data_IF_298668419986
#
_entry.id   IF_298668419986
#
_cell.length_a   1.000
_cell.length_b   1.000
_cell.length_c   1.000
_cell.angle_alpha   90.00
_cell.angle_beta   90.00
_cell.angle_gamma   90.00
#
_symmetry.space_group_name_H-M   'P 1'
#
loop_
_entity.id
_entity.type
_entity.pdbx_description
1 polymer ?
#
# COMPACT_ATOMS: atom_id res chain seq x y z
N UNK A 1 33.84 -20.45 14.00
CA UNK A 1 33.61 -21.23 16.18
C UNK A 1 33.38 -19.84 16.86
N UNK A 2 32.00 -20.12 16.70
CA UNK A 2 31.57 -19.10 17.89
C UNK A 2 31.61 -19.73 19.44
N UNK A 3 32.43 -19.23 20.24
CA UNK A 3 32.88 -19.72 21.70
C UNK A 3 31.49 -19.43 22.55
N UNK A 4 31.21 -20.62 23.04
CA UNK A 4 29.85 -20.34 23.95
C UNK A 4 30.44 -20.45 25.55
N UNK A 5 30.22 -19.30 25.92
CA UNK A 5 30.52 -18.93 27.23
C UNK A 5 29.44 -19.26 28.38
N UNK A 6 30.11 -20.63 29.53
CA UNK A 6 29.16 -21.35 30.40
C UNK A 6 28.43 -20.25 31.44
N UNK A 7 27.36 -20.41 32.32
CA UNK A 7 26.70 -19.49 33.05
C UNK A 7 27.98 -19.72 34.05
N UNK A 8 27.75 -18.73 35.05
CA UNK A 8 28.50 -18.44 36.15
C UNK A 8 27.63 -19.03 37.18
N UNK A 9 27.94 -19.90 38.30
CA UNK A 9 27.11 -20.40 39.15
C UNK A 9 27.37 -19.71 40.41
N UNK A 10 26.27 -18.86 40.30
CA UNK A 10 26.10 -18.27 42.22
C UNK A 10 26.10 -18.80 42.83
N UNK A 11 26.89 -19.26 44.01
CA UNK A 11 26.92 -20.24 45.27
C UNK A 11 25.47 -19.43 45.95
N UNK A 12 24.44 -20.20 46.22
CA UNK A 12 23.50 -19.57 47.39
C UNK A 12 24.09 -20.13 49.07
N UNK A 13 24.99 -18.82 49.71
CA UNK A 13 24.66 -19.20 51.16
C UNK A 13 23.86 -19.27 51.71
N UNK A 14 23.91 -20.86 52.41
CA UNK A 14 22.70 -21.03 53.07
C UNK A 14 22.94 -20.27 54.57
N UNK A 15 22.04 -19.34 55.03
CA UNK A 15 22.31 -19.17 56.62
C UNK A 15 21.17 -20.14 57.49
N UNK A 16 21.75 -20.33 58.66
CA UNK A 16 20.74 -20.98 59.21
C UNK A 16 19.47 -20.50 59.53
N UNK A 17 17.95 -21.33 59.49
CA UNK A 17 16.76 -20.70 59.88
C UNK A 17 17.33 -20.58 61.44
N UNK A 18 16.95 -19.73 61.97
CA UNK A 18 16.67 -19.91 63.59
C UNK A 18 14.76 -20.01 63.77
N UNK A 19 14.54 -20.55 64.18
CA UNK A 19 13.18 -20.62 63.82
C UNK A 19 12.68 -19.40 65.46
N UNK A 20 12.45 -18.27 65.52
CA UNK A 20 11.88 -17.38 66.39
C UNK A 20 10.20 -18.00 65.57
N UNK A 21 9.70 -18.25 66.27
CA UNK A 21 8.06 -18.62 66.01
C UNK A 21 7.58 -17.24 66.78
N UNK A 22 7.53 -16.18 65.89
CA UNK A 22 6.59 -14.78 66.21
C UNK A 22 5.45 -15.85 66.20
N UNK A 23 5.12 -15.95 67.29
CA UNK A 23 3.14 -15.81 67.64
C UNK A 23 2.65 -14.57 66.95
N UNK A 24 1.99 -14.44 65.50
CA UNK A 24 1.50 -13.51 65.11
C UNK A 24 0.02 -13.58 65.95
N UNK A 25 -0.05 -12.70 66.85
CA UNK A 25 -0.73 -12.43 67.77
C UNK A 25 -2.28 -11.80 66.70
N UNK A 26 -3.04 -12.14 66.54
CA UNK A 26 -4.19 -11.36 65.62
C UNK A 26 -4.53 -10.67 66.81
N UNK A 27 -4.41 -9.20 66.27
CA UNK A 27 -4.51 -7.69 66.80
C UNK A 27 -6.37 -8.03 67.50
N UNK A 28 -6.65 -8.22 68.33
CA UNK A 28 -7.97 -8.43 69.30
C UNK A 28 -8.35 -6.84 68.39
N UNK A 29 -9.58 -7.17 67.30
CA UNK A 29 -9.85 -6.27 66.73
C UNK A 29 -10.78 -4.88 67.87
N UNK A 30 -11.38 -5.72 68.61
CA UNK A 30 -11.93 -5.02 69.80
C UNK A 30 -11.31 -4.17 70.49
N UNK A 31 -9.96 -4.34 70.94
CA UNK A 31 -9.49 -3.17 71.31
C UNK A 31 -8.36 -2.12 70.04
N UNK A 32 -8.90 -2.27 69.10
CA UNK A 32 -8.52 -1.28 68.37
C UNK A 32 -10.43 -0.25 68.17
N UNK A 33 -11.20 -1.21 68.26
CA UNK A 33 -12.39 -0.47 68.57
C UNK A 33 -12.80 0.36 69.55
N UNK A 34 -12.13 0.06 70.52
CA UNK A 34 -11.95 1.01 71.68
C UNK A 34 -11.46 2.21 71.70
N UNK A 35 -10.09 2.57 70.66
CA UNK A 35 -9.57 3.54 70.67
C UNK A 35 -10.04 4.99 70.07
N UNK A 36 -10.77 4.69 68.97
CA UNK A 36 -11.37 6.00 68.22
C UNK A 36 -12.54 6.51 68.60
N UNK A 37 -12.83 6.26 69.71
CA UNK A 37 -14.57 6.77 69.95
C UNK A 37 -14.33 7.82 70.81
N UNK A 38 -14.68 8.76 70.05
CA UNK A 38 -15.17 10.46 71.14
C UNK A 38 -15.84 9.73 72.28
N UNK A 39 -16.16 10.26 73.59
CA UNK A 39 -16.88 9.97 74.62
C UNK A 39 -18.18 10.73 74.41
N UNK A 40 -18.57 11.69 73.35
CA UNK A 40 -19.32 11.69 72.78
C UNK A 40 -20.15 11.38 71.82
N UNK A 41 -19.30 10.41 71.11
CA UNK A 41 -20.02 9.61 69.54
C UNK A 41 -20.33 8.60 70.45
N UNK A 42 -21.34 8.21 69.03
CA UNK A 42 -22.10 6.98 69.00
C UNK A 42 -21.38 5.72 68.56
N UNK A 43 -21.70 4.68 69.10
CA UNK A 43 -21.23 3.64 67.91
C UNK A 43 -21.66 3.17 66.78
N UNK A 44 -20.92 3.11 65.91
CA UNK A 44 -21.16 2.48 64.34
C UNK A 44 -21.72 1.36 64.37
N UNK A 45 -22.67 1.44 63.48
CA UNK A 45 -24.08 0.35 63.59
C UNK A 45 -23.11 -0.88 62.06
N UNK A 46 -22.51 -1.70 62.73
CA UNK A 46 -21.33 -2.50 62.10
C UNK A 46 -22.48 -3.82 61.79
N UNK A 47 -22.17 -4.45 59.95
CA UNK A 47 -23.04 -5.35 59.64
C UNK A 47 -21.98 -6.62 59.08
N UNK A 48 -22.11 -7.80 59.22
CA UNK A 48 -21.69 -8.63 59.25
C UNK A 48 -22.69 -9.54 57.48
N UNK A 49 -21.85 -9.58 56.25
CA UNK A 49 -22.09 -10.42 55.25
C UNK A 49 -22.18 -11.95 55.48
N UNK A 50 -23.36 -12.69 55.43
CA UNK A 50 -23.23 -13.85 55.26
C UNK A 50 -23.61 -14.71 54.04
N UNK A 51 -23.29 -13.45 52.93
CA UNK A 51 -22.86 -14.33 51.81
C UNK A 51 -21.56 -15.07 51.71
N UNK A 52 -20.90 -15.82 51.38
CA UNK A 52 -19.75 -16.25 50.72
C UNK A 52 -18.65 -15.38 49.96
N UNK A 53 -19.71 -14.96 49.13
CA UNK A 53 -18.66 -13.98 47.43
C UNK A 53 -18.42 -12.69 47.93
N UNK A 54 -19.72 -12.26 48.90
CA UNK A 54 -19.40 -10.68 49.54
C UNK A 54 -18.50 -10.68 50.57
N UNK A 55 -18.56 -11.82 51.57
CA UNK A 55 -17.47 -11.58 52.65
C UNK A 55 -16.31 -12.07 51.90
N UNK A 56 -15.69 -12.52 50.67
CA UNK A 56 -14.53 -12.59 50.51
C UNK A 56 -13.74 -11.43 49.60
N UNK A 57 -14.74 -10.37 49.07
CA UNK A 57 -14.84 -9.50 48.14
C UNK A 57 -14.48 -8.29 49.37
N UNK A 58 -14.88 -8.21 50.56
CA UNK A 58 -14.48 -7.53 51.54
C UNK A 58 -13.35 -7.60 52.37
N UNK A 59 -13.64 -8.92 52.43
CA UNK A 59 -12.22 -9.56 53.14
C UNK A 59 -10.90 -8.72 52.51
N UNK A 60 -10.87 -8.75 50.97
CA UNK A 60 -10.07 -8.56 50.23
C UNK A 60 -9.87 -7.08 49.95
N UNK A 61 -10.85 -6.26 49.83
CA UNK A 61 -10.64 -5.07 49.85
C UNK A 61 -10.31 -3.64 51.36
N UNK A 62 -11.23 -4.76 52.41
CA UNK A 62 -11.45 -4.16 53.46
C UNK A 62 -10.16 -4.65 54.61
N UNK A 63 -9.83 -6.06 54.45
CA UNK A 63 -9.01 -6.54 55.35
C UNK A 63 -10.60 -7.38 56.54
N UNK A 64 -11.52 -7.04 56.14
CA UNK A 64 -12.38 -7.32 57.20
C UNK A 64 -14.27 -7.50 56.40
N UNK A 65 -15.01 -8.74 56.88
CA UNK A 65 -16.14 -9.13 56.56
C UNK A 65 -17.37 -8.13 57.47
N UNK A 66 -16.86 -7.24 58.25
CA UNK A 66 -17.80 -6.21 58.44
C UNK A 66 -17.88 -5.24 58.47
N UNK A 67 -19.04 -4.53 58.08
CA UNK A 67 -19.15 -2.90 57.31
C UNK A 67 -19.80 -2.13 58.33
N UNK A 68 -18.55 -0.95 58.61
CA UNK A 68 -19.59 0.18 59.11
C UNK A 68 -20.15 1.16 58.78
N UNK A 69 -22.01 0.84 58.59
CA UNK A 69 -22.83 1.42 57.50
C UNK A 69 -22.83 3.17 57.67
N UNK A 70 -22.91 3.54 59.19
CA UNK A 70 -23.22 4.77 59.73
C UNK A 70 -21.39 5.72 59.55
N UNK A 71 -20.35 4.98 59.67
CA UNK A 71 -19.09 5.15 59.59
C UNK A 71 -19.03 6.39 58.02
N UNK A 72 -18.71 7.39 57.39
CA UNK A 72 -18.83 8.08 56.46
C UNK A 72 -17.43 7.89 55.82
N UNK A 73 -16.24 8.02 56.39
CA UNK A 73 -15.27 7.99 56.22
C UNK A 73 -14.76 5.81 55.75
N UNK A 74 -15.61 5.24 56.79
CA UNK A 74 -15.37 4.07 56.07
C UNK A 74 -16.15 4.01 54.96
N UNK A 75 -17.01 4.26 54.58
CA UNK A 75 -17.99 4.06 53.58
C UNK A 75 -17.44 4.71 52.18
N UNK A 76 -17.09 5.67 52.58
CA UNK A 76 -16.33 6.48 51.16
C UNK A 76 -14.79 5.68 51.13
N UNK A 77 -13.70 5.11 51.74
CA UNK A 77 -13.21 4.36 51.58
C UNK A 77 -13.51 2.84 50.70
N UNK A 78 -14.51 1.93 51.13
CA UNK A 78 -15.55 1.28 50.90
C UNK A 78 -15.86 1.39 49.34
N UNK A 79 -16.35 2.37 49.02
CA UNK A 79 -16.68 2.68 47.73
C UNK A 79 -15.58 2.98 46.61
N UNK A 80 -14.47 3.66 47.09
CA UNK A 80 -12.63 4.08 46.18
C UNK A 80 -12.64 2.57 45.97
N UNK A 81 -12.11 1.66 46.87
CA UNK A 81 -11.73 0.70 46.93
C UNK A 81 -12.57 -0.30 45.76
N UNK A 82 -13.79 -0.61 45.91
CA UNK A 82 -14.92 -1.20 44.88
C UNK A 82 -14.91 -0.52 43.40
N UNK A 83 -14.68 0.45 43.51
CA UNK A 83 -13.90 1.76 42.20
C UNK A 83 -12.68 1.03 41.37
N UNK A 84 -11.81 1.28 42.26
CA UNK A 84 -10.53 0.50 41.86
C UNK A 84 -10.07 -1.17 41.71
N UNK A 85 -10.87 -1.75 42.13
CA UNK A 85 -10.82 -3.34 41.89
C UNK A 85 -11.12 -3.43 41.00
N UNK A 86 -12.59 -2.49 40.34
CA UNK A 86 -12.96 -2.84 39.19
C UNK A 86 -12.48 -2.52 37.72
N UNK A 87 -12.15 -0.90 37.98
CA UNK A 87 -10.79 -1.00 37.35
C UNK A 87 -9.61 -1.38 36.96
N UNK A 88 -9.08 -1.83 37.94
CA UNK A 88 -7.86 -3.47 37.70
C UNK A 88 -8.24 -4.42 37.03
N UNK A 89 -9.88 -4.87 37.34
CA UNK A 89 -10.29 -5.75 36.71
C UNK A 89 -10.83 -5.58 35.43
N UNK A 90 -11.26 -4.53 34.78
CA UNK A 90 -11.24 -4.31 33.50
C UNK A 90 -9.91 -3.91 32.77
N UNK A 91 -8.87 -3.22 33.33
CA UNK A 91 -7.35 -3.21 32.58
C UNK A 91 -6.65 -4.42 32.81
N UNK A 92 -6.97 -4.80 33.64
CA UNK A 92 -6.45 -6.81 33.37
C UNK A 92 -6.97 -7.06 31.92
N UNK A 93 -8.52 -7.35 32.14
CA UNK A 93 -9.22 -7.65 30.46
C UNK A 93 -9.00 -6.75 29.48
N UNK A 94 -8.73 -5.97 29.39
CA UNK A 94 -8.00 -4.70 28.20
C UNK A 94 -6.82 -5.94 28.40
N UNK A 95 -6.24 -5.53 29.43
CA UNK A 95 -4.61 -6.27 28.92
C UNK A 95 -4.34 -7.70 28.08
N UNK A 96 -5.30 -8.29 28.41
CA UNK A 96 -5.10 -9.66 28.41
C UNK A 96 -5.68 -10.10 26.57
N UNK A 97 -6.33 -8.66 26.13
CA UNK A 97 -6.78 -8.64 24.86
C UNK A 97 -5.55 -8.26 24.25
N UNK A 98 -5.37 -7.02 24.60
CA UNK A 98 -4.41 -6.32 24.03
C UNK A 98 -3.18 -7.67 23.37
N UNK A 99 -2.94 -8.24 24.76
CA UNK A 99 -1.67 -9.26 24.31
C UNK A 99 -2.09 -10.34 23.29
N UNK A 100 -3.47 -11.08 23.67
CA UNK A 100 -4.09 -11.83 22.37
C UNK A 100 -3.88 -11.55 20.94
N UNK A 101 -4.98 -10.03 21.10
CA UNK A 101 -4.50 -9.78 19.71
C UNK A 101 -3.07 -9.73 19.34
N UNK A 102 -2.30 -8.98 19.25
CA UNK A 102 -0.85 -9.18 19.27
C UNK A 102 -0.42 -10.12 18.99
N UNK A 103 -0.51 -10.94 19.46
CA UNK A 103 -0.36 -12.46 19.35
C UNK A 103 -1.12 -13.17 17.90
N UNK A 104 -2.08 -12.45 17.88
CA UNK A 104 -2.47 -13.09 16.69
C UNK A 104 -2.00 -12.44 15.08
N UNK A 105 -2.01 -11.18 15.47
CA UNK A 105 -0.81 -10.35 14.55
C UNK A 105 0.22 -11.05 14.21
N UNK A 106 1.00 -11.11 15.45
CA UNK A 106 2.38 -11.92 14.84
C UNK A 106 2.45 -12.79 14.37
N UNK A 107 1.19 -13.56 14.76
CA UNK A 107 0.96 -15.12 13.84
C UNK A 107 0.65 -14.88 12.10
N UNK A 108 -0.18 -13.41 12.40
CA UNK A 108 -0.80 -13.36 10.61
C UNK A 108 0.54 -12.93 10.10
N UNK A 109 1.51 -12.21 10.17
CA UNK A 109 2.58 -11.68 9.78
C UNK A 109 3.72 -12.92 9.10
N UNK A 110 3.76 -13.75 10.27
CA UNK A 110 4.62 -14.80 10.53
C UNK A 110 4.11 -15.80 8.99
N UNK A 111 2.84 -15.74 9.14
CA UNK A 111 2.33 -17.06 8.07
C UNK A 111 2.36 -16.14 6.63
N UNK A 112 2.69 -14.32 6.67
CA UNK A 112 2.68 -13.81 5.24
C UNK A 112 1.23 -13.28 4.84
N UNK A 113 0.29 -13.49 5.69
CA UNK A 113 -1.05 -12.92 5.36
C UNK A 113 -1.26 -11.02 5.61
N UNK A 114 -0.62 -11.11 6.56
CA UNK A 114 0.16 -9.15 6.24
C UNK A 114 1.40 -9.11 6.13
N UNK A 115 1.77 -8.08 5.05
CA UNK A 115 2.86 -7.15 4.83
C UNK A 115 3.53 -7.02 5.78
N UNK A 116 5.36 -7.24 5.48
CA UNK A 116 5.82 -7.23 6.52
C UNK A 116 5.88 -5.27 6.78
N UNK A 117 6.16 -4.37 5.53
CA UNK A 117 5.52 -2.96 6.08
C UNK A 117 4.03 -2.76 6.73
N UNK A 118 3.71 -3.05 6.99
CA UNK A 118 1.87 -3.33 7.99
C UNK A 118 2.10 -3.74 8.96
N UNK A 119 3.53 -4.42 9.76
CA UNK A 119 3.83 -4.99 10.66
C UNK A 119 3.00 -4.15 12.07
N UNK A 120 2.63 -4.80 13.18
CA UNK A 120 2.58 -3.82 14.29
C UNK A 120 4.24 -2.90 14.57
N UNK A 121 4.44 -2.01 15.45
CA UNK A 121 5.63 -1.36 15.80
C UNK A 121 6.42 -2.56 16.84
N UNK A 122 5.45 -3.02 17.72
CA UNK A 122 5.52 -3.41 18.69
C UNK A 122 6.58 -5.22 18.54
N UNK A 123 6.45 -5.40 17.14
CA UNK A 123 7.01 -6.70 16.74
C UNK A 123 8.73 -6.18 15.67
N UNK A 124 8.97 -4.57 16.13
CA UNK A 124 10.11 -4.30 15.27
C UNK A 124 11.24 -5.33 16.06
N UNK A 125 11.81 -5.33 16.98
CA UNK A 125 12.65 -6.35 18.19
C UNK A 125 12.81 -7.65 17.48
N UNK A 126 11.33 -8.24 16.35
CA UNK A 126 11.67 -9.71 15.90
C UNK A 126 12.58 -9.83 15.11
N UNK A 127 13.27 -10.70 14.82
CA UNK A 127 14.54 -11.37 14.08
C UNK A 127 14.22 -11.53 12.67
N UNK A 128 12.78 -11.47 12.13
CA UNK A 128 12.45 -11.31 11.05
C UNK A 128 12.18 -10.10 11.01
N UNK A 129 11.85 -9.28 11.74
CA UNK A 129 11.94 -7.68 11.61
C UNK A 129 12.93 -6.76 11.29
N UNK A 130 13.90 -7.50 12.01
CA UNK A 130 15.48 -6.87 11.89
C UNK A 130 16.01 -7.27 10.77
N UNK A 131 16.21 -8.65 10.56
CA UNK A 131 16.75 -8.66 9.35
C UNK A 131 15.76 -7.90 7.67
N UNK A 132 14.91 -7.90 7.68
CA UNK A 132 13.85 -7.02 6.97
C UNK A 132 14.57 -5.69 6.66
N UNK A 133 14.66 -4.98 7.70
CA UNK A 133 15.01 -3.67 7.82
C UNK A 133 16.60 -3.35 7.50
N UNK A 134 17.44 -4.44 8.27
CA UNK A 134 18.62 -4.61 7.85
C UNK A 134 19.16 -4.40 6.20
N UNK A 135 18.25 -5.64 5.26
CA UNK A 135 18.12 -5.82 4.14
C UNK A 135 17.36 -4.24 3.18
N UNK A 136 16.44 -4.15 3.87
CA UNK A 136 16.23 -2.60 3.20
C UNK A 136 16.98 -1.74 3.13
N UNK A 137 17.84 -1.50 4.17
CA UNK A 137 18.61 -0.20 4.67
C UNK A 137 19.94 -0.32 3.62
N UNK A 138 20.61 -1.69 2.80
CA UNK A 138 21.12 -1.93 2.42
C UNK A 138 20.61 -1.98 0.75
N UNK A 139 19.61 -2.13 0.33
CA UNK A 139 18.80 -1.88 -0.59
C UNK A 139 18.98 -0.57 -0.98
N UNK A 140 18.10 0.60 0.15
CA UNK A 140 18.63 2.03 0.22
C UNK A 140 18.96 2.79 -0.08
N UNK A 141 20.55 2.00 0.85
CA UNK A 141 22.00 2.60 0.39
C UNK A 141 22.29 2.05 -1.01
N UNK A 142 22.08 1.04 -1.72
CA UNK A 142 22.41 0.71 -3.07
C UNK A 142 21.36 1.84 -4.49
N UNK A 143 20.40 1.92 -3.72
CA UNK A 143 19.34 2.18 -4.93
C UNK A 143 19.47 3.93 -4.78
N UNK A 144 19.75 4.64 -3.56
CA UNK A 144 20.51 6.19 -3.85
C UNK A 144 21.96 5.73 -4.60
N UNK A 145 22.80 5.19 -4.48
CA UNK A 145 23.90 5.30 -5.44
C UNK A 145 23.59 5.36 -7.10
N UNK A 146 22.18 4.59 -7.55
CA UNK A 146 22.12 4.48 -8.69
C UNK A 146 21.39 6.16 -8.99
N UNK A 147 22.08 6.46 -10.41
CA UNK A 147 22.25 8.03 -10.56
C UNK A 147 20.78 7.84 -11.86
N UNK A 148 20.13 7.76 -11.45
CA UNK A 148 19.07 7.38 -12.80
C UNK A 148 18.24 8.80 -13.56
N UNK A 149 19.05 8.83 -14.76
CA UNK A 149 19.07 9.92 -15.95
C UNK A 149 17.85 9.84 -15.83
N UNK A 150 17.10 11.33 -15.28
CA UNK A 150 15.95 11.17 -15.75
C UNK A 150 16.18 12.28 -17.25
N UNK A 151 15.25 11.54 -18.63
CA UNK A 151 15.19 12.31 -19.72
C UNK A 151 14.68 13.39 -19.43
N UNK A 152 14.96 14.92 -19.66
CA UNK A 152 14.11 15.97 -19.92
C UNK A 152 13.57 16.06 -21.19
N UNK A 153 12.54 15.22 -20.66
CA UNK A 153 11.49 15.14 -21.64
C UNK A 153 10.54 17.02 -21.85
N UNK A 154 11.25 17.41 -23.01
CA UNK A 154 10.21 18.94 -23.04
C UNK A 154 9.20 19.18 -22.79
N UNK A 155 8.36 19.79 -22.08
CA UNK A 155 6.79 19.72 -21.44
C UNK A 155 5.96 20.06 -22.79
N UNK A 156 6.65 20.58 -23.96
CA UNK A 156 5.51 20.49 -24.75
C UNK A 156 5.43 19.20 -26.13
N UNK A 157 6.39 18.36 -25.69
CA UNK A 157 6.18 17.20 -25.83
C UNK A 157 5.27 15.72 -25.94
N UNK A 158 4.44 16.08 -24.61
CA UNK A 158 3.23 15.52 -24.30
C UNK A 158 2.44 16.72 -23.64
N UNK A 159 1.65 16.58 -24.42
CA UNK A 159 0.11 17.49 -24.54
C UNK A 159 -0.75 16.13 -24.86
N UNK A 160 -1.17 15.25 -23.02
CA UNK A 160 -1.60 14.33 -23.47
C UNK A 160 -3.20 15.21 -22.79
N UNK A 161 -4.02 14.91 -23.59
CA UNK A 161 -5.62 15.25 -23.03
C UNK A 161 -6.16 14.39 -22.04
N UNK A 162 -5.53 13.12 -22.26
CA UNK A 162 -6.34 12.13 -21.51
C UNK A 162 -6.01 12.05 -20.21
N UNK A 163 -6.97 12.29 -18.85
CA UNK A 163 -6.93 12.56 -17.58
C UNK A 163 -6.32 10.73 -17.20
N UNK A 164 -5.48 10.89 -16.02
CA UNK A 164 -4.70 9.77 -15.54
C UNK A 164 -5.66 8.98 -15.07
N UNK A 165 -5.21 7.60 -15.39
CA UNK A 165 -6.44 6.59 -14.80
C UNK A 165 -6.54 6.79 -13.19
N UNK A 166 -7.64 6.30 -12.47
CA UNK A 166 -7.63 6.23 -11.05
C UNK A 166 -6.90 5.13 -10.42
N UNK A 167 -5.81 4.61 -11.49
CA UNK A 167 -5.43 3.56 -10.42
C UNK A 167 -3.88 4.27 -9.61
N UNK A 168 -3.87 5.33 -9.86
CA UNK A 168 -2.17 6.01 -8.90
C UNK A 168 -1.13 5.90 -10.23
N UNK A 169 -0.83 5.10 -10.65
CA UNK A 169 0.54 5.44 -11.45
C UNK A 169 -0.01 6.30 -12.59
N UNK A 170 0.30 7.59 -11.92
CA UNK A 170 0.21 8.63 -12.91
C UNK A 170 2.06 7.96 -13.34
N UNK A 171 2.05 8.57 -14.56
CA UNK A 171 3.54 7.83 -15.77
C UNK A 171 4.18 9.21 -15.33
N UNK A 172 3.95 10.31 -15.18
CA UNK A 172 5.22 11.31 -14.70
C UNK A 172 4.60 12.22 -13.45
N UNK A 173 5.20 12.30 -12.62
CA UNK A 173 5.18 13.84 -11.75
C UNK A 173 5.67 14.99 -12.46
N UNK A 174 4.73 15.00 -13.01
CA UNK A 174 5.13 16.40 -14.17
C UNK A 174 3.73 17.32 -15.14
N UNK A 175 3.22 15.84 -15.49
CA UNK A 175 1.44 16.80 -16.15
C UNK A 175 0.70 17.69 -15.49
N UNK A 176 0.76 18.87 -16.59
CA UNK A 176 -0.42 19.73 -16.34
C UNK A 176 -0.98 19.91 -17.18
N UNK A 177 -2.17 19.19 -16.56
CA UNK A 177 -3.78 19.17 -17.61
C UNK A 177 -3.60 20.46 -18.01
N UNK A 178 -4.31 21.04 -19.16
CA UNK A 178 -5.01 22.13 -20.01
C UNK A 178 -5.80 22.31 -19.09
N UNK A 179 -6.53 23.19 -18.44
CA UNK A 179 -7.40 24.27 -17.89
C UNK A 179 -8.67 24.01 -18.79
N UNK A 180 -10.20 23.45 -18.45
CA UNK A 180 -10.97 23.13 -19.18
C UNK A 180 -11.31 24.77 -19.43
N UNK A 181 -11.15 25.37 -20.98
CA UNK A 181 -11.45 26.74 -21.72
C UNK A 181 -9.97 27.02 -22.34
N UNK A 182 -9.17 26.79 -22.14
CA UNK A 182 -7.71 27.13 -23.21
C UNK A 182 -8.00 26.74 -24.24
N UNK A 183 -8.13 27.62 -25.15
CA UNK A 183 -8.43 27.10 -27.02
C UNK A 183 -7.25 26.81 -27.07
N UNK A 184 -7.11 25.73 -28.32
CA UNK A 184 -5.90 24.99 -28.55
C UNK A 184 -5.31 25.73 -29.21
N UNK A 185 -6.26 26.33 -30.31
CA UNK A 185 -5.42 27.20 -31.04
C UNK A 185 -5.32 28.29 -31.19
N UNK A 186 -5.23 29.56 -31.51
CA UNK A 186 -5.41 30.11 -31.87
C UNK A 186 -5.97 30.53 -33.66
N UNK A 187 -7.23 31.18 -33.61
CA UNK A 187 -7.52 31.41 -35.20
C UNK A 187 -6.22 31.68 -36.46
N UNK A 188 -6.43 30.71 -37.52
CA UNK A 188 -5.11 31.36 -38.22
C UNK A 188 -5.22 32.94 -38.77
N UNK A 189 -6.36 33.27 -38.47
CA UNK A 189 -6.17 35.05 -38.93
C UNK A 189 -5.36 35.70 -37.82
N UNK A 190 -5.18 35.24 -36.97
CA UNK A 190 -4.24 35.78 -35.23
C UNK A 190 -3.21 36.36 -36.32
N UNK A 191 -2.79 35.16 -37.43
CA UNK A 191 -1.41 34.84 -37.64
C UNK A 191 -0.90 35.23 -38.93
N UNK A 192 -2.14 35.46 -39.57
CA UNK A 192 -2.26 35.48 -41.50
C UNK A 192 -2.74 37.07 -40.92
N UNK A 193 -1.67 38.08 -40.46
CA UNK A 193 -2.22 39.44 -40.92
C UNK A 193 -3.23 39.93 -42.44
N UNK A 194 -3.92 40.83 -42.08
CA UNK A 194 -4.86 41.30 -42.99
C UNK A 194 -4.54 41.54 -44.09
N UNK A 195 -5.02 40.49 -45.12
CA UNK A 195 -4.46 40.27 -46.58
C UNK A 195 -4.57 41.62 -47.42
N UNK A 196 -4.43 42.83 -47.04
CA UNK A 196 -5.01 44.28 -47.76
C UNK A 196 -3.34 44.62 -48.58
N UNK A 197 -2.41 43.38 -48.55
CA UNK A 197 -1.36 43.29 -49.34
C UNK A 197 -0.93 42.86 -50.18
N UNK A 198 -0.95 43.39 -51.40
CA UNK A 198 -1.18 42.87 -53.12
C UNK A 198 0.09 42.01 -53.13
N UNK A 199 0.16 40.88 -52.62
CA UNK A 199 1.61 39.96 -52.71
C UNK A 199 0.86 39.10 -53.68
N UNK A 200 2.04 38.56 -54.78
CA UNK A 200 1.60 37.59 -55.49
C UNK A 200 2.03 36.10 -54.97
N UNK A 201 0.82 35.35 -55.45
CA UNK A 201 0.83 33.72 -54.15
C UNK A 201 2.58 32.88 -54.86
N UNK A 202 3.57 33.59 -53.98
CA UNK A 202 4.91 32.73 -53.93
C UNK A 202 5.10 31.52 -53.58
N UNK A 203 3.90 30.95 -53.30
CA UNK A 203 3.91 29.54 -52.70
C UNK A 203 2.39 28.89 -53.12
N UNK A 204 2.21 29.37 -54.42
CA UNK A 204 1.76 28.13 -54.44
C UNK A 204 2.17 27.99 -56.14
N UNK A 205 2.92 26.37 -56.58
CA UNK A 205 3.65 25.80 -57.10
C UNK A 205 2.12 25.64 -58.59
N UNK A 206 2.90 26.03 -59.61
CA UNK A 206 1.95 26.13 -60.95
C UNK A 206 2.06 24.44 -61.36
N UNK A 207 0.17 24.40 -61.61
CA UNK A 207 -0.20 23.17 -62.01
C UNK A 207 1.26 22.80 -63.08
N UNK A 208 1.59 22.99 -64.04
CA UNK A 208 2.65 22.32 -64.34
C UNK A 208 4.03 21.78 -63.99
N UNK A 209 4.17 22.81 -62.91
CA UNK A 209 5.34 21.97 -61.75
C UNK A 209 4.88 21.16 -60.56
N UNK A 210 3.71 20.73 -60.84
CA UNK A 210 2.91 19.61 -59.83
C UNK A 210 2.91 18.25 -60.85
N UNK A 211 2.50 18.55 -61.84
CA UNK A 211 2.12 17.68 -62.89
C UNK A 211 3.52 17.00 -63.47
N UNK A 212 4.68 17.79 -63.18
CA UNK A 212 6.13 17.56 -63.29
C UNK A 212 6.75 16.68 -62.02
N UNK A 213 6.47 17.21 -60.89
CA UNK A 213 6.94 16.42 -59.67
C UNK A 213 5.70 15.03 -59.21
N UNK A 214 4.69 15.19 -59.76
CA UNK A 214 3.91 13.65 -60.28
C UNK A 214 3.96 12.64 -61.01
N UNK A 215 4.87 12.50 -61.45
CA UNK A 215 5.04 11.56 -62.34
C UNK A 215 4.28 10.23 -62.37
N UNK A 216 2.88 10.45 -63.27
CA UNK A 216 2.05 9.55 -63.57
C UNK A 216 2.34 8.87 -64.61
N UNK A 217 2.38 7.49 -64.89
CA UNK A 217 2.64 6.67 -65.88
C UNK A 217 1.36 6.97 -67.06
N UNK A 218 1.93 7.54 -68.09
CA UNK A 218 0.92 7.58 -69.88
C UNK A 218 0.04 7.18 -69.85
N UNK A 219 0.08 5.53 -69.78
CA UNK A 219 -1.32 4.80 -69.50
C UNK A 219 -2.42 5.13 -68.52
N UNK A 220 -1.87 5.33 -67.44
CA UNK A 220 -2.77 5.83 -66.27
C UNK A 220 -3.22 6.93 -66.54
N UNK A 221 -3.18 8.09 -67.11
CA UNK A 221 -3.13 9.36 -67.12
C UNK A 221 -4.65 9.53 -68.38
N UNK A 222 -4.02 8.13 -69.59
CA UNK A 222 -5.52 8.06 -70.50
C UNK A 222 -6.52 7.09 -69.73
N UNK A 223 -6.44 5.94 -69.04
CA UNK A 223 -7.36 6.04 -68.18
C UNK A 223 -8.42 6.64 -67.25
N UNK A 224 -7.47 7.86 -66.67
CA UNK A 224 -8.17 9.28 -66.01
C UNK A 224 -9.00 9.51 -67.15
N UNK A 225 -8.30 9.59 -68.72
CA UNK A 225 -9.47 10.95 -69.82
C UNK A 225 -10.58 9.91 -70.33
N UNK A 226 -10.96 8.44 -70.11
CA UNK A 226 -11.69 7.60 -70.80
C UNK A 226 -13.00 8.58 -70.14
N UNK A 227 -14.48 8.54 -70.58
CA UNK A 227 -15.48 9.41 -70.72
C UNK A 227 -16.55 7.94 -70.08
N UNK A 228 -16.27 6.66 -70.85
CA UNK A 228 -17.01 5.65 -71.22
C UNK A 228 -16.34 4.44 -70.05
N UNK A 229 -17.36 3.82 -69.68
CA UNK A 229 -16.52 2.37 -68.74
C UNK A 229 -16.24 1.30 -69.07
N UNK A 230 -16.90 1.24 -70.41
CA UNK A 230 -16.25 -0.09 -71.54
C UNK A 230 -15.08 0.27 -71.63
N UNK A 231 -14.74 1.68 -72.01
CA UNK A 231 -13.47 2.17 -72.80
C UNK A 231 -12.41 2.12 -71.50
N UNK A 232 -12.70 2.10 -70.70
CA UNK A 232 -11.37 2.02 -69.14
C UNK A 232 -11.79 0.72 -68.74
N UNK A 233 -12.39 -0.16 -68.85
CA UNK A 233 -11.82 -1.74 -68.63
C UNK A 233 -10.95 -2.50 -69.74
N UNK A 234 -11.64 -2.02 -71.39
CA UNK A 234 -10.80 -2.57 -72.27
C UNK A 234 -9.35 -1.93 -71.59
N UNK A 235 -9.07 -0.64 -71.59
CA UNK A 235 -7.51 -0.46 -71.41
C UNK A 235 -7.29 -0.93 -70.33
N UNK A 236 -7.90 -1.35 -68.95
CA UNK A 236 -7.51 -1.66 -67.69
C UNK A 236 -6.96 -3.47 -68.52
N UNK A 237 -7.77 -4.43 -69.41
CA UNK A 237 -6.85 -5.08 -69.62
C UNK A 237 -6.05 -5.46 -70.29
N UNK A 238 -5.85 -4.02 -71.43
CA UNK A 238 -4.13 -4.53 -72.03
C UNK A 238 -3.50 -4.12 -71.09
N UNK A 239 -3.44 -2.86 -70.11
CA UNK A 239 -2.65 -2.72 -69.37
C UNK A 239 -1.67 -3.65 -68.31
N UNK A 240 -3.10 -4.60 -67.82
CA UNK A 240 -2.73 -5.93 -67.22
C UNK A 240 -2.20 -7.27 -67.98
N UNK A 241 -3.05 -7.29 -69.44
CA UNK A 241 -2.67 -8.10 -69.92
C UNK A 241 -0.97 -8.05 -70.62
N UNK A 242 -0.82 -6.80 -71.01
CA UNK A 242 1.07 -6.28 -71.55
C UNK A 242 1.75 -7.17 -70.09
N UNK A 243 1.38 -6.63 -68.94
CA UNK A 243 2.13 -7.06 -67.32
C UNK A 243 2.20 -8.48 -67.29
N UNK A 244 0.86 -9.49 -67.38
CA UNK A 244 1.25 -10.73 -67.65
C UNK A 244 1.92 -11.47 -68.35
N UNK A 245 1.84 -10.89 -69.56
CA UNK A 245 2.96 -11.48 -70.61
C UNK A 245 4.50 -11.45 -70.28
N UNK A 246 4.49 -10.13 -69.78
CA UNK A 246 6.14 -9.97 -69.09
C UNK A 246 6.29 -10.51 -67.99
N UNK A 247 5.97 -11.13 -67.02
CA UNK A 247 5.92 -11.76 -66.02
C UNK A 247 5.71 -13.17 -66.42
N UNK A 248 5.25 -14.13 -67.53
CA UNK A 248 5.33 -15.12 -67.96
C UNK A 248 6.50 -15.57 -68.98
N UNK A 249 7.20 -14.19 -69.56
CA UNK A 249 8.66 -14.56 -70.40
C UNK A 249 10.17 -14.29 -69.17
N UNK A 250 9.40 -13.90 -67.45
CA UNK A 250 11.05 -14.04 -66.82
C UNK A 250 10.68 -15.27 -65.77
N UNK A 251 10.18 -16.66 -66.03
CA UNK A 251 9.61 -17.27 -65.00
C UNK A 251 10.49 -18.38 -65.70
N UNK A 252 11.67 -18.54 -65.31
CA UNK A 252 12.11 -19.78 -65.74
C UNK A 252 11.40 -21.14 -65.39
N UNK A 253 11.73 -21.88 -65.98
CA UNK A 253 11.28 -23.70 -65.75
C UNK A 253 11.80 -24.45 -64.90
N UNK A 254 11.06 -24.56 -63.19
CA UNK A 254 12.29 -25.37 -62.31
C UNK A 254 11.49 -26.70 -62.43
N UNK A 255 11.70 -27.59 -63.18
CA UNK A 255 11.45 -28.97 -62.88
C UNK A 255 12.19 -29.56 -62.09
N UNK A 256 11.43 -30.34 -61.65
CA UNK A 256 11.63 -31.83 -60.92
C UNK A 256 12.79 -31.88 -59.79
N UNK A 257 13.09 -31.45 -58.23
CA UNK A 257 13.58 -31.94 -57.22
C UNK A 257 12.89 -32.01 -56.27
N UNK A 258 11.79 -33.36 -55.74
CA UNK A 258 11.71 -33.69 -54.32
C UNK A 258 11.18 -35.06 -54.29
N UNK A 259 11.28 -35.79 -55.49
CA UNK A 259 10.95 -37.02 -55.60
C UNK A 259 11.64 -38.32 -55.28
N UNK A 260 13.09 -37.66 -55.09
CA UNK A 260 13.77 -38.60 -54.66
C UNK A 260 14.47 -38.76 -53.18
N UNK A 261 13.89 -38.08 -51.77
CA UNK A 261 14.26 -38.37 -50.13
C UNK A 261 13.32 -39.52 -49.77
N UNK A 262 12.11 -40.32 -50.35
CA UNK A 262 10.78 -40.81 -49.65
C UNK A 262 10.90 -42.44 -50.25
N UNK A 263 12.24 -42.67 -50.55
CA UNK A 263 12.22 -44.43 -50.80
C UNK A 263 14.12 -44.83 -50.23
N UNK A 264 14.32 -45.20 -48.85
CA UNK A 264 15.27 -46.52 -49.06
C UNK A 264 14.70 -46.77 -47.35
N UNK A 265 14.75 -48.25 -46.76
CA UNK A 265 14.02 -48.94 -45.74
C UNK A 265 15.07 -48.51 -44.78
#
# INVERSE_FOLDING_TARGET
MVQFEEPIKTEKETRPRKKTAYVIKKPDLEALKKKSQLWWGKESIQYAFNIPQVRTVLEKLMGTHYVSLTDRNYMQKLQERILEDYEEQMLKRISVREEEEMERVKNLVLIGKIPLDQAPPEMARHPIMLIENYCNQLIAERRAKIKIYKVKIPTFLYWDDTPDPPSGLSIESGHIFRHQGEKLCHPVERHLGSTEDGTEPKYLLPEEEFDKLNYKNSLVKQLMACETVEEMYALADNIIGALKTLDETTKAPEDNISDVLNNTP
#
